data_IF_721244366148
#
_entry.id   IF_721244366148
#
_cell.length_a   1.000
_cell.length_b   1.000
_cell.length_c   1.000
_cell.angle_alpha   90.00
_cell.angle_beta   90.00
_cell.angle_gamma   90.00
#
_symmetry.space_group_name_H-M   'P 1'
#
loop_
_entity.id
_entity.type
_entity.pdbx_description
1 polymer ?
#
# COMPACT_ATOMS: atom_id res chain seq x y z
N UNK A 1 -10.99 -13.21 -16.03
CA UNK A 1 -9.62 -14.19 -15.98
C UNK A 1 -8.98 -13.20 -14.80
N UNK A 2 -8.96 -13.94 -14.05
CA UNK A 2 -8.24 -12.54 -12.45
C UNK A 2 -6.58 -13.06 -12.83
N UNK A 3 -6.24 -11.27 -12.85
CA UNK A 3 -4.95 -11.33 -13.41
C UNK A 3 -3.95 -11.57 -12.55
N UNK A 4 -3.25 -12.59 -12.63
CA UNK A 4 -2.37 -13.26 -11.44
C UNK A 4 -1.34 -12.03 -11.01
N UNK A 5 -1.46 -11.53 -10.10
CA UNK A 5 -0.27 -10.52 -9.22
C UNK A 5 1.03 -11.33 -9.21
N UNK A 6 1.65 -10.43 -10.14
CA UNK A 6 3.47 -10.98 -9.77
C UNK A 6 3.91 -11.18 -8.39
N UNK A 7 4.34 -12.48 -7.75
CA UNK A 7 4.98 -12.41 -6.48
C UNK A 7 5.92 -11.47 -6.45
N UNK A 8 6.13 -10.35 -5.20
CA UNK A 8 7.62 -9.82 -4.99
C UNK A 8 8.97 -10.68 -5.57
N UNK A 9 9.92 -10.26 -6.34
CA UNK A 9 10.90 -11.01 -6.63
C UNK A 9 11.90 -10.82 -5.52
N UNK A 10 11.46 -9.62 -4.46
CA UNK A 10 12.45 -9.23 -2.93
C UNK A 10 12.47 -10.30 -2.27
N UNK A 11 11.75 -11.71 -1.97
CA UNK A 11 11.93 -12.61 -1.18
C UNK A 11 12.58 -14.03 -1.62
N UNK A 12 13.47 -13.84 -2.79
CA UNK A 12 13.44 -15.16 -3.11
C UNK A 12 13.28 -16.44 -3.02
N UNK A 13 14.00 -17.69 -2.25
CA UNK A 13 13.09 -19.10 -2.55
C UNK A 13 12.63 -18.75 -0.84
N UNK A 14 12.74 -18.16 -0.24
CA UNK A 14 12.56 -18.21 1.28
C UNK A 14 11.32 -17.94 1.52
N UNK A 15 11.01 -18.25 2.73
CA UNK A 15 9.19 -17.81 3.51
C UNK A 15 8.56 -19.20 2.74
N UNK A 16 8.45 -19.85 2.01
CA UNK A 16 7.28 -20.79 1.35
C UNK A 16 6.29 -20.01 0.62
N UNK A 17 5.66 -20.42 -0.25
CA UNK A 17 4.61 -19.80 -1.24
C UNK A 17 3.39 -19.14 -0.59
N UNK A 18 2.93 -19.66 0.07
CA UNK A 18 1.32 -18.67 1.35
C UNK A 18 1.85 -17.61 1.62
N UNK A 19 2.84 -17.31 2.56
CA UNK A 19 3.52 -16.53 3.14
C UNK A 19 4.05 -15.44 2.38
N UNK A 20 4.37 -15.97 1.05
CA UNK A 20 4.77 -15.15 -0.45
C UNK A 20 3.95 -14.26 -0.93
N UNK A 21 2.72 -15.80 -1.05
CA UNK A 21 1.76 -14.76 -1.13
C UNK A 21 0.77 -13.64 -0.92
N UNK A 22 0.81 -13.88 0.48
CA UNK A 22 -0.21 -12.43 1.50
C UNK A 22 0.99 -11.46 1.83
N UNK A 23 2.11 -11.84 1.64
CA UNK A 23 2.48 -10.61 1.64
C UNK A 23 2.74 -9.51 0.76
N UNK A 24 2.51 -10.52 -1.13
CA UNK A 24 2.75 -9.63 -1.73
C UNK A 24 1.30 -8.86 -2.21
N UNK A 25 0.38 -9.45 -1.47
CA UNK A 25 -1.37 -8.99 -1.91
C UNK A 25 -0.59 -7.40 -1.15
N UNK A 26 -0.81 -7.55 0.68
CA UNK A 26 -0.44 -6.35 1.37
C UNK A 26 0.48 -5.33 1.06
N UNK A 27 1.27 -5.49 0.54
CA UNK A 27 2.42 -4.33 -0.07
C UNK A 27 2.00 -3.87 -1.05
N UNK A 28 0.86 -4.71 -2.62
CA UNK A 28 0.34 -3.97 -3.54
C UNK A 28 -0.41 -2.83 -2.53
N UNK A 29 -1.20 -3.43 -1.66
CA UNK A 29 -2.38 -2.68 -1.37
C UNK A 29 -1.74 -1.31 -0.51
N UNK A 30 -0.82 -1.34 0.11
CA UNK A 30 -0.01 -0.38 0.64
C UNK A 30 1.07 0.50 -0.10
N UNK A 31 1.28 0.03 -0.97
CA UNK A 31 1.94 0.93 -2.47
C UNK A 31 0.93 1.58 -3.16
N UNK A 32 -0.09 0.86 -3.25
CA UNK A 32 -1.44 1.71 -4.47
C UNK A 32 -1.58 3.03 -3.98
N UNK A 33 -1.56 3.74 -5.38
CA UNK A 33 -1.42 5.25 -5.22
C UNK A 33 -3.16 5.70 -4.76
N UNK A 34 -3.24 6.36 -3.90
CA UNK A 34 -4.39 6.46 -3.45
C UNK A 34 -4.45 8.31 -3.67
N UNK A 35 -5.54 8.80 -4.14
CA UNK A 35 -6.15 10.21 -3.94
C UNK A 35 -6.38 10.83 -2.75
N UNK A 36 -5.95 11.99 -2.50
CA UNK A 36 -6.05 12.69 -1.61
C UNK A 36 -7.80 13.23 -1.85
N UNK A 37 -8.84 13.25 -0.44
CA UNK A 37 -9.86 14.35 -0.44
C UNK A 37 -10.05 15.64 -1.16
N UNK A 38 -9.03 16.19 -0.63
CA UNK A 38 -9.17 17.74 -0.62
C UNK A 38 -8.44 17.95 -2.23
N UNK A 39 -7.46 17.62 -2.29
CA UNK A 39 -6.41 18.09 -3.32
C UNK A 39 -6.43 16.74 -4.77
N UNK A 40 -7.25 16.20 -4.68
CA UNK A 40 -6.57 14.66 -5.59
C UNK A 40 -5.29 14.29 -5.52
N UNK A 41 -4.27 14.97 -5.36
CA UNK A 41 -2.75 14.58 -5.25
C UNK A 41 -2.61 12.88 -4.44
N UNK A 42 -1.41 12.29 -4.98
CA UNK A 42 -0.68 11.21 -4.53
C UNK A 42 -1.02 11.61 -3.10
N UNK A 43 -1.32 10.18 -2.17
CA UNK A 43 -0.80 9.98 -0.62
C UNK A 43 -0.01 9.25 -0.48
N UNK A 44 1.05 9.35 0.47
CA UNK A 44 2.02 8.36 0.40
C UNK A 44 2.09 7.96 1.93
N UNK A 45 2.41 7.02 2.45
CA UNK A 45 2.61 6.58 3.78
C UNK A 45 3.97 7.71 4.72
N UNK A 46 3.42 8.13 5.43
CA UNK A 46 4.63 8.71 6.46
C UNK A 46 5.01 7.15 7.39
N UNK A 47 3.96 6.62 8.36
CA UNK A 47 4.20 6.01 9.23
C UNK A 47 2.72 5.01 9.21
N UNK A 48 2.85 3.70 10.45
CA UNK A 48 1.68 3.26 10.44
C UNK A 48 -0.05 3.75 10.77
N UNK A 49 -0.49 4.01 9.88
CA UNK A 49 -1.34 4.52 10.02
C UNK A 49 -1.89 6.26 9.97
N UNK A 50 -0.57 6.66 9.19
CA UNK A 50 -0.31 8.05 8.75
C UNK A 50 -0.05 8.13 7.91
N UNK A 51 -0.38 8.93 6.94
CA UNK A 51 -0.91 8.79 5.54
C UNK A 51 -0.58 10.75 4.87
N UNK A 52 0.64 11.34 4.24
CA UNK A 52 0.64 12.47 4.07
C UNK A 52 0.37 13.02 2.71
N UNK A 53 -0.64 13.83 2.07
CA UNK A 53 -0.25 14.03 0.92
C UNK A 53 1.40 15.13 0.21
N UNK A 54 1.77 14.86 -1.02
CA UNK A 54 3.06 15.69 -1.41
C UNK A 54 2.24 16.99 -1.73
N UNK A 55 0.89 17.01 -2.20
CA UNK A 55 0.54 18.88 -2.62
C UNK A 55 0.46 19.56 -1.87
N UNK A 56 -0.76 19.02 -1.04
CA UNK A 56 -1.07 19.80 0.41
C UNK A 56 -0.85 20.18 1.49
N UNK A 57 0.00 18.76 1.76
CA UNK A 57 0.97 18.64 3.58
C UNK A 57 -0.32 17.98 4.30
N UNK A 58 -1.14 17.25 4.02
CA UNK A 58 -2.12 17.39 5.09
C UNK A 58 -1.88 15.77 5.71
N UNK A 59 -2.05 15.90 7.02
CA UNK A 59 -1.80 14.59 7.17
C UNK A 59 -2.98 13.21 7.69
N UNK A 60 -3.38 12.48 7.02
CA UNK A 60 -4.69 11.59 6.96
C UNK A 60 -4.74 10.58 7.81
N UNK A 61 -5.18 10.22 8.88
CA UNK A 61 -5.32 9.50 9.88
C UNK A 61 -5.89 8.19 9.22
N UNK A 62 -5.55 6.77 8.84
CA UNK A 62 -5.81 5.85 8.14
C UNK A 62 -5.48 4.41 8.99
N UNK A 63 -5.98 3.42 7.94
CA UNK A 63 -5.73 1.89 9.09
C UNK A 63 -4.15 1.94 8.32
N UNK A 64 -3.68 0.60 8.91
CA UNK A 64 -2.31 0.18 8.98
C UNK A 64 -2.04 -0.04 7.28
N UNK A 65 -2.61 -0.32 6.78
CA UNK A 65 -2.40 -0.87 5.07
C UNK A 65 -3.26 0.14 3.90
N UNK A 66 -4.49 0.88 4.41
CA UNK A 66 -5.09 1.25 4.09
C UNK A 66 -5.86 2.99 4.26
N UNK A 67 -6.31 3.71 3.83
CA UNK A 67 -6.52 5.09 4.41
C UNK A 67 -7.70 5.15 4.59
N UNK A 68 -8.77 3.86 3.93
CA UNK A 68 -10.64 3.90 4.40
C UNK A 68 -10.44 2.93 5.33
N UNK A 69 -11.11 3.71 6.37
CA UNK A 69 -11.42 2.92 7.35
C UNK A 69 -12.30 1.77 7.52
#
# INVERSE_FOLDING_TARGET
MAKKQTALKGLGPRYGIKIRKSFTKVHHLMKQKRKCPECGGSIIREAVGIWTCKKCGIKIAGTAYDVKL
#
